data_IF_457844546975
#
_entry.id   IF_457844546975
#
_cell.length_a   1.000
_cell.length_b   1.000
_cell.length_c   1.000
_cell.angle_alpha   90.00
_cell.angle_beta   90.00
_cell.angle_gamma   90.00
#
_symmetry.space_group_name_H-M   'P 1'
#
loop_
_entity.id
_entity.type
_entity.pdbx_description
1 polymer ?
#
# COMPACT_ATOMS: atom_id res chain seq x y z
N UNK A 1 -12.06 16.62 16.61
CA UNK A 1 -10.86 16.85 15.70
C UNK A 1 -10.24 15.72 16.00
N UNK A 2 -9.62 14.73 15.46
CA UNK A 2 -8.66 14.18 15.05
C UNK A 2 -7.40 15.03 14.93
N UNK A 3 -6.38 15.36 15.48
CA UNK A 3 -5.35 16.20 15.24
C UNK A 3 -4.59 15.29 14.64
N UNK A 4 -4.34 15.71 13.24
CA UNK A 4 -3.67 14.58 12.27
C UNK A 4 -2.48 15.26 12.03
N UNK A 5 -1.36 14.94 12.87
CA UNK A 5 0.49 15.37 12.29
C UNK A 5 0.54 14.78 10.49
N UNK A 6 0.95 15.61 9.94
CA UNK A 6 1.75 15.69 8.30
C UNK A 6 2.79 15.05 8.74
N UNK A 7 2.94 14.16 8.36
CA UNK A 7 4.47 13.07 8.33
C UNK A 7 4.86 13.11 6.85
N UNK A 8 6.07 13.54 6.47
CA UNK A 8 6.44 13.98 5.37
C UNK A 8 7.47 12.43 4.72
N UNK A 9 7.72 11.96 4.14
CA UNK A 9 8.03 10.97 3.22
C UNK A 9 9.31 11.42 3.03
N UNK A 10 10.49 10.23 2.90
CA UNK A 10 12.02 11.00 2.42
C UNK A 10 11.53 10.26 0.83
N UNK A 11 12.14 10.80 -0.30
CA UNK A 11 12.31 10.81 -1.68
C UNK A 11 12.58 9.26 -2.08
N UNK A 12 12.09 9.10 -3.01
CA UNK A 12 12.18 7.84 -3.56
C UNK A 12 12.13 6.27 -2.42
N UNK A 13 11.44 6.75 -1.40
CA UNK A 13 11.08 5.89 -0.32
C UNK A 13 9.72 5.03 -0.10
N UNK A 14 9.23 3.97 -1.01
CA UNK A 14 7.99 3.75 -1.26
C UNK A 14 7.57 3.03 -0.22
N UNK A 15 8.69 1.85 0.10
CA UNK A 15 8.96 1.30 1.29
C UNK A 15 8.47 1.60 2.51
N UNK A 16 8.52 2.92 2.53
CA UNK A 16 7.57 3.49 4.25
C UNK A 16 6.25 4.16 3.65
N UNK A 17 5.68 3.55 2.61
CA UNK A 17 4.47 4.54 2.18
C UNK A 17 3.33 2.64 2.45
N UNK A 18 2.81 2.65 3.70
CA UNK A 18 2.08 1.56 3.51
C UNK A 18 0.93 1.21 2.76
N UNK A 19 0.32 2.48 2.03
CA UNK A 19 -1.06 2.50 0.82
C UNK A 19 -0.30 1.97 -0.74
N UNK A 20 1.50 1.41 -1.19
CA UNK A 20 2.00 1.05 -1.63
C UNK A 20 1.46 -0.37 -2.13
N UNK A 21 1.83 -1.23 -0.48
CA UNK A 21 1.65 -2.66 -0.70
C UNK A 21 0.18 -2.87 -0.73
N UNK A 22 -0.72 -1.76 0.01
CA UNK A 22 -2.48 -2.17 -0.45
C UNK A 22 -2.88 -2.19 -1.66
N UNK A 23 -1.97 -0.73 -2.07
CA UNK A 23 -2.79 -0.59 -3.48
C UNK A 23 -1.96 -1.78 -4.48
N UNK A 24 -0.71 -2.44 -4.98
CA UNK A 24 -0.55 -3.41 -5.01
C UNK A 24 -1.47 -4.42 -5.32
N UNK A 25 -1.90 -5.37 -3.95
CA UNK A 25 -2.62 -6.45 -3.84
C UNK A 25 -3.62 -6.07 -4.51
N UNK A 26 -4.30 -4.77 -4.24
CA UNK A 26 -5.80 -4.40 -4.69
C UNK A 26 -5.50 -4.29 -6.29
N UNK A 27 -4.67 -3.74 -6.56
CA UNK A 27 -4.36 -3.72 -8.06
C UNK A 27 -4.43 -5.24 -8.70
N UNK A 28 -3.26 -5.77 -8.22
CA UNK A 28 -4.07 -7.16 -8.67
C UNK A 28 -4.98 -8.07 -8.88
N UNK A 29 -5.94 -7.78 -7.98
CA UNK A 29 -7.23 -7.83 -7.76
C UNK A 29 -8.40 -7.24 -9.06
N UNK A 30 -8.42 -6.02 -8.90
CA UNK A 30 -8.95 -5.82 -9.96
C UNK A 30 -8.17 -5.80 -11.65
N UNK A 31 -7.39 -6.29 -11.63
CA UNK A 31 -6.35 -6.37 -13.00
C UNK A 31 -7.42 -7.63 -13.56
N UNK A 32 -6.99 -9.08 -12.31
CA UNK A 32 -7.86 -10.20 -12.57
C UNK A 32 -9.18 -10.28 -12.47
N UNK A 33 -9.90 -8.99 -12.68
CA UNK A 33 -11.52 -9.15 -13.07
C UNK A 33 -11.74 -9.33 -14.55
N UNK A 34 -10.94 -8.88 -15.28
CA UNK A 34 -11.36 -8.47 -16.32
C UNK A 34 -12.20 -8.04 -17.32
N UNK A 35 -11.88 -6.90 -16.51
CA UNK A 35 -13.29 -5.63 -16.70
C UNK A 35 -12.93 -5.78 -18.51
N UNK A 36 -13.90 -5.03 -18.77
CA UNK A 36 -14.02 -4.81 -20.79
C UNK A 36 -14.95 -3.22 -20.84
N UNK A 37 -15.44 -2.94 -19.82
CA UNK A 37 -16.33 -1.68 -19.50
C UNK A 37 -15.86 -0.68 -18.49
N UNK A 38 -15.89 0.47 -18.02
CA UNK A 38 -15.34 1.21 -17.33
C UNK A 38 -16.44 1.22 -16.27
N UNK A 39 -17.67 0.72 -16.63
CA UNK A 39 -18.67 0.47 -15.57
C UNK A 39 -18.17 -0.57 -14.85
N UNK A 40 -17.81 -1.94 -15.57
CA UNK A 40 -17.43 -3.00 -14.87
C UNK A 40 -16.14 -2.56 -14.05
N UNK A 41 -15.24 -1.91 -14.51
CA UNK A 41 -13.90 -1.48 -14.08
C UNK A 41 -14.28 -1.02 -12.86
N UNK A 42 -15.01 0.08 -12.73
CA UNK A 42 -15.47 1.07 -11.40
C UNK A 42 -16.28 0.04 -10.52
N UNK A 43 -16.91 -1.09 -11.00
CA UNK A 43 -17.57 -1.97 -10.00
C UNK A 43 -16.39 -3.17 -9.21
N UNK A 44 -15.19 -3.74 -9.70
CA UNK A 44 -13.99 -4.14 -9.73
C UNK A 44 -13.05 -3.27 -8.63
N UNK A 45 -12.96 -2.43 -9.10
CA UNK A 45 -12.28 -0.99 -8.03
C UNK A 45 -13.13 -1.76 -6.67
N UNK A 46 -14.16 -1.12 -6.81
CA UNK A 46 -15.00 -1.29 -5.12
C UNK A 46 -15.15 -2.77 -4.49
N UNK A 47 -15.34 -3.39 -5.20
CA UNK A 47 -15.79 -4.54 -4.84
C UNK A 47 -14.33 -5.63 -4.13
N UNK A 48 -13.66 -5.86 -5.23
CA UNK A 48 -12.26 -6.22 -4.64
C UNK A 48 -11.20 -5.69 -3.50
N UNK A 49 -11.54 -4.56 -3.21
CA UNK A 49 -11.06 -3.93 -2.30
C UNK A 49 -10.90 -4.71 -0.70
N UNK A 50 -12.34 -5.16 -0.51
CA UNK A 50 -12.55 -6.71 0.19
C UNK A 50 -11.31 -7.36 0.37
N UNK A 51 -10.71 -7.40 -0.44
CA UNK A 51 -9.44 -8.57 -0.44
C UNK A 51 -8.65 -7.85 0.85
N UNK A 52 -8.55 -6.83 0.84
CA UNK A 52 -7.25 -6.66 1.75
C UNK A 52 -7.79 -6.68 3.70
N UNK A 53 -7.17 -7.57 4.20
CA UNK A 53 -7.83 -8.20 5.35
C UNK A 53 -6.85 -7.69 6.15
N UNK A 54 -7.20 -7.23 7.64
CA UNK A 54 -6.85 -6.79 9.03
C UNK A 54 -5.42 -7.65 9.05
N UNK A 55 -5.09 -8.62 8.61
CA UNK A 55 -3.79 -9.43 8.60
C UNK A 55 -2.47 -8.65 7.57
N UNK A 56 -3.32 -8.59 6.49
CA UNK A 56 -2.70 -7.95 5.52
C UNK A 56 -1.59 -6.64 6.05
N UNK A 57 -2.73 -5.55 6.06
CA UNK A 57 -2.50 -4.16 6.90
C UNK A 57 -1.45 -4.36 7.64
N UNK A 58 -1.64 -5.05 9.17
CA UNK A 58 -0.50 -5.52 9.92
C UNK A 58 0.22 -5.63 9.75
N UNK A 59 0.57 -7.05 8.31
CA UNK A 59 1.76 -7.09 7.84
C UNK A 59 2.64 -5.86 7.32
N UNK A 60 2.12 -5.50 6.20
CA UNK A 60 2.69 -3.94 5.78
C UNK A 60 3.35 -3.21 6.67
N UNK A 61 2.53 -2.97 7.73
CA UNK A 61 2.81 -1.71 8.86
C UNK A 61 4.10 -2.43 9.05
N UNK A 62 4.12 -3.80 9.42
CA UNK A 62 5.47 -4.73 10.29
C UNK A 62 6.53 -4.31 9.15
N UNK A 63 6.07 -4.70 8.05
CA UNK A 63 6.97 -4.63 6.87
C UNK A 63 8.04 -3.03 6.94
N UNK A 64 6.73 -1.78 7.16
CA UNK A 64 7.68 -0.83 6.80
C UNK A 64 8.56 -0.07 8.17
N UNK A 65 8.15 -0.76 9.26
CA UNK A 65 8.89 -0.70 10.59
C UNK A 65 10.11 -1.09 10.14
N UNK A 66 10.13 -2.50 9.81
CA UNK A 66 11.49 -3.36 9.64
C UNK A 66 12.83 -2.31 8.82
N UNK A 67 12.16 -1.32 8.03
CA UNK A 67 12.86 -0.38 6.92
C UNK A 67 13.71 0.63 8.15
N UNK A 68 12.81 1.44 9.27
CA UNK A 68 13.28 2.26 9.96
C UNK A 68 14.46 2.57 10.14
N UNK A 69 15.29 0.96 11.09
CA UNK A 69 16.46 0.89 11.28
C UNK A 69 17.29 1.68 9.68
N UNK A 70 17.27 0.70 9.25
CA UNK A 70 18.26 0.61 8.07
C UNK A 70 18.28 2.32 7.23
N UNK A 71 16.49 3.14 7.48
CA UNK A 71 17.33 4.42 6.85
C UNK A 71 18.12 5.31 7.84
N UNK A 72 17.65 4.73 9.19
CA UNK A 72 18.43 5.34 10.49
C UNK A 72 19.87 5.48 10.45
N UNK A 73 20.39 4.35 9.52
CA UNK A 73 21.58 4.14 9.57
C UNK A 73 22.18 4.69 7.72
N UNK A 74 21.11 5.38 7.05
CA UNK A 74 21.52 5.87 5.71
C UNK A 74 21.94 4.76 4.72
N UNK A 75 21.36 3.32 5.06
CA UNK A 75 21.28 2.35 4.15
C UNK A 75 20.45 2.62 2.87
N UNK A 76 21.49 2.35 1.57
CA UNK A 76 20.56 2.14 0.49
C UNK A 76 19.71 0.81 0.23
N UNK A 77 18.15 1.00 0.27
CA UNK A 77 17.31 0.39 0.04
C UNK A 77 16.91 -0.01 -1.05
N UNK A 78 17.21 -1.17 -2.02
CA UNK A 78 16.74 -1.34 -3.20
C UNK A 78 15.16 -2.15 -2.90
N UNK A 79 14.33 -2.18 -3.36
CA UNK A 79 12.80 -3.03 -3.62
C UNK A 79 12.46 -2.94 -5.07
#
# INVERSE_FOLDING_TARGET
MIDGKILFLPPYSPFLNIIENCFSKWKNQVKRSNSNTVQELLTAINTELNCITQSDLQGYYRKMISYLPRCRNGEEILE
#
